data_IF_349032214548
#
_entry.id   IF_349032214548
#
_cell.length_a   1.000
_cell.length_b   1.000
_cell.length_c   1.000
_cell.angle_alpha   90.00
_cell.angle_beta   90.00
_cell.angle_gamma   90.00
#
_symmetry.space_group_name_H-M   'P 1'
#
loop_
_entity.id
_entity.type
_entity.pdbx_description
1 polymer ?
#
# COMPACT_ATOMS: atom_id res chain seq x y z
N UNK A 1 22.84 16.66 32.06
CA UNK A 1 21.43 15.96 31.73
C UNK A 1 20.81 16.24 30.64
N UNK A 2 20.51 17.40 30.60
CA UNK A 2 19.40 18.44 29.41
C UNK A 2 19.83 18.23 28.30
N UNK A 3 21.14 18.68 28.04
CA UNK A 3 21.77 18.20 26.80
C UNK A 3 21.87 16.60 26.11
N UNK A 4 21.96 15.72 26.57
CA UNK A 4 21.78 14.35 26.54
C UNK A 4 20.69 13.97 25.59
N UNK A 5 19.67 14.55 27.29
CA UNK A 5 17.99 14.58 26.71
C UNK A 5 17.47 14.75 25.03
N UNK A 6 18.10 15.80 24.59
CA UNK A 6 17.75 16.50 23.74
C UNK A 6 18.51 16.05 22.34
N UNK A 7 19.70 15.28 22.57
CA UNK A 7 19.92 14.47 21.71
C UNK A 7 19.38 13.21 21.37
N UNK A 8 18.91 12.18 22.75
CA UNK A 8 18.35 10.97 22.16
C UNK A 8 17.02 11.35 21.40
N UNK A 9 16.49 12.78 22.26
CA UNK A 9 15.12 12.84 21.47
C UNK A 9 15.31 13.34 19.56
N UNK A 10 15.91 13.75 19.51
CA UNK A 10 16.47 13.93 17.95
C UNK A 10 16.87 12.95 17.31
N UNK A 11 17.62 12.19 17.77
CA UNK A 11 17.97 10.54 17.23
C UNK A 11 16.30 9.96 17.36
N UNK A 12 15.55 10.00 18.01
CA UNK A 12 14.36 8.84 18.15
C UNK A 12 13.29 9.63 17.03
N UNK A 13 13.49 10.73 16.79
CA UNK A 13 12.40 11.73 15.93
C UNK A 13 12.63 11.07 14.25
N UNK A 14 14.87 11.15 14.34
CA UNK A 14 14.79 10.63 12.80
C UNK A 14 14.60 9.51 12.26
N UNK A 15 14.65 8.30 13.91
CA UNK A 15 14.27 6.87 13.24
C UNK A 15 13.06 6.87 12.63
N UNK A 16 12.03 7.61 12.94
CA UNK A 16 10.39 7.32 12.82
C UNK A 16 10.35 7.52 11.44
N UNK A 17 11.67 7.80 10.30
CA UNK A 17 11.34 8.31 9.25
C UNK A 17 11.75 7.25 8.30
N UNK A 18 12.64 5.84 8.52
CA UNK A 18 12.82 4.73 7.93
C UNK A 18 11.96 3.83 8.36
N UNK A 19 10.94 3.89 8.88
CA UNK A 19 9.94 2.76 8.55
C UNK A 19 9.08 3.26 8.25
N UNK A 20 8.56 2.47 6.73
CA UNK A 20 7.49 2.64 5.74
C UNK A 20 6.46 1.71 6.10
N UNK A 21 5.20 1.88 6.30
CA UNK A 21 4.02 0.79 6.72
C UNK A 21 4.08 0.31 5.13
N UNK A 22 4.04 -1.30 4.48
CA UNK A 22 3.97 -1.92 3.43
C UNK A 22 2.11 -1.58 3.53
N UNK A 23 1.32 -1.49 4.21
CA UNK A 23 -0.05 -2.14 4.47
C UNK A 23 -0.86 -0.96 4.10
N UNK A 24 -2.25 -1.38 3.70
CA UNK A 24 -3.01 -0.47 3.28
C UNK A 24 -4.08 -0.97 2.59
N UNK A 25 -5.85 -1.16 2.57
CA UNK A 25 -6.56 -0.47 1.80
C UNK A 25 -6.13 0.33 0.49
N UNK A 26 -6.45 -0.11 -0.78
CA UNK A 26 -6.12 -0.14 -1.80
C UNK A 26 -7.61 0.24 -2.71
N UNK A 27 -7.49 1.50 -3.45
CA UNK A 27 -8.87 1.75 -4.34
C UNK A 27 -8.30 1.43 -5.64
N UNK A 28 -9.02 0.68 -6.05
CA UNK A 28 -9.08 -0.63 -7.48
C UNK A 28 -8.21 0.11 -8.69
N UNK A 29 -9.02 1.21 -8.93
CA UNK A 29 -9.12 2.43 -10.19
C UNK A 29 -7.40 2.79 -10.31
N UNK A 30 -6.35 2.50 -8.58
CA UNK A 30 -5.14 2.93 -8.64
C UNK A 30 -4.39 2.33 -8.48
N UNK A 31 -5.09 0.64 -8.93
CA UNK A 31 -4.49 -0.48 -8.77
C UNK A 31 -2.68 -0.28 -9.24
N UNK A 32 -2.35 0.60 -10.21
CA UNK A 32 -1.60 0.24 -11.19
C UNK A 32 -0.13 1.13 -10.25
N UNK A 33 -0.40 1.92 -9.56
CA UNK A 33 0.57 2.00 -8.56
C UNK A 33 1.54 1.53 -7.91
N UNK A 34 0.70 0.04 -7.37
CA UNK A 34 1.35 -0.87 -6.47
C UNK A 34 1.10 -2.35 -7.44
N UNK A 35 1.03 -2.04 -8.45
CA UNK A 35 1.61 -3.34 -9.42
C UNK A 35 3.30 -4.15 -9.50
N UNK A 36 4.07 -3.12 -9.28
CA UNK A 36 5.62 -3.76 -9.52
C UNK A 36 5.56 -4.64 -7.80
N UNK A 37 5.07 -3.86 -6.59
CA UNK A 37 5.39 -4.49 -5.80
C UNK A 37 4.82 -5.90 -5.68
N UNK A 38 3.29 -5.93 -5.70
CA UNK A 38 2.36 -6.78 -6.00
C UNK A 38 2.96 -8.33 -7.42
N UNK A 39 3.21 -8.21 -8.22
CA UNK A 39 4.34 -8.72 -8.67
C UNK A 39 5.21 -9.57 -8.16
N UNK A 40 6.07 -8.82 -7.40
CA UNK A 40 7.47 -9.23 -6.87
C UNK A 40 6.91 -9.59 -5.23
N UNK A 41 5.79 -9.56 -5.07
CA UNK A 41 5.07 -10.53 -4.10
C UNK A 41 4.70 -11.56 -4.58
N UNK A 42 4.72 -12.23 -6.00
CA UNK A 42 4.09 -13.16 -6.90
C UNK A 42 2.78 -13.33 -7.34
N UNK A 43 2.07 -12.33 -7.35
CA UNK A 43 0.87 -11.92 -8.41
C UNK A 43 0.81 -12.26 -9.60
N UNK A 44 0.34 -12.85 -10.18
CA UNK A 44 0.53 -13.08 -11.93
C UNK A 44 -0.57 -12.15 -12.28
N UNK A 45 -1.45 -11.40 -12.00
CA UNK A 45 -2.76 -11.23 -12.90
C UNK A 45 -1.95 -9.56 -13.33
N UNK A 46 -2.88 -9.27 -14.31
CA UNK A 46 -2.40 -7.52 -14.73
C UNK A 46 -3.52 -6.79 -13.97
N UNK A 47 -3.06 -5.08 -13.90
CA UNK A 47 -3.98 -4.20 -13.30
C UNK A 47 -5.20 -4.23 -13.87
N UNK A 48 -5.48 -4.80 -15.30
CA UNK A 48 -6.95 -5.22 -15.98
C UNK A 48 -7.18 -6.26 -15.66
N UNK A 49 -6.71 -7.20 -15.39
CA UNK A 49 -7.30 -8.85 -14.46
C UNK A 49 -8.14 -7.94 -13.75
N UNK A 50 -7.74 -7.17 -12.35
CA UNK A 50 -7.83 -6.51 -10.99
C UNK A 50 -9.36 -5.70 -11.45
N UNK A 51 -8.88 -4.80 -12.14
CA UNK A 51 -9.80 -3.27 -12.73
C UNK A 51 -9.54 -3.27 -13.96
N UNK A 52 -11.07 -3.23 -14.55
CA UNK A 52 -11.02 -2.60 -15.68
C UNK A 52 -12.26 -1.76 -16.20
N UNK A 53 -12.61 -0.57 -16.75
CA UNK A 53 -13.68 -0.13 -17.00
C UNK A 53 -14.47 -0.43 -18.73
N UNK A 54 -13.19 -1.42 -19.15
CA UNK A 54 -13.64 -1.11 -20.70
C UNK A 54 -14.04 -2.95 -20.85
N UNK A 55 -13.02 -3.93 -19.85
CA UNK A 55 -13.90 -4.92 -20.02
C UNK A 55 -14.15 -5.92 -18.54
N UNK A 56 -14.14 -6.92 -18.62
CA UNK A 56 -14.85 -7.83 -17.42
C UNK A 56 -13.55 -7.98 -17.21
N UNK A 57 -13.46 -7.94 -15.52
CA UNK A 57 -12.26 -8.35 -14.73
C UNK A 57 -12.81 -8.27 -13.48
N UNK A 58 -11.55 -9.13 -12.19
CA UNK A 58 -12.19 -8.96 -10.81
C UNK A 58 -13.28 -8.27 -10.08
N UNK A 59 -13.35 -6.64 -10.39
CA UNK A 59 -14.28 -5.75 -9.80
C UNK A 59 -15.96 -6.53 -9.67
N UNK A 60 -15.97 -7.47 -11.09
CA UNK A 60 -17.17 -7.38 -11.30
C UNK A 60 -17.42 -8.90 -10.45
N UNK A 61 -16.84 -9.40 -9.89
CA UNK A 61 -17.12 -10.72 -8.95
C UNK A 61 -17.27 -10.55 -7.35
N UNK A 62 -16.64 -9.72 -7.02
CA UNK A 62 -16.73 -8.34 -6.08
C UNK A 62 -17.91 -7.66 -5.40
N UNK A 63 -19.22 -8.51 -5.02
CA UNK A 63 -20.00 -7.09 -4.54
C UNK A 63 -20.08 -7.55 -2.93
N UNK A 64 -20.83 -6.30 -2.68
CA UNK A 64 -21.34 -6.18 -1.07
C UNK A 64 -22.82 -6.86 -0.59
N UNK A 65 -22.32 -7.39 0.80
CA UNK A 65 -23.81 -7.87 0.89
C UNK A 65 -23.53 -7.23 2.73
N UNK A 66 -24.91 -6.34 2.28
CA UNK A 66 -25.43 -5.92 3.72
C UNK A 66 -24.64 -4.68 3.91
N UNK A 67 -23.92 -4.33 3.61
CA UNK A 67 -23.26 -2.45 2.95
C UNK A 67 -22.25 -2.78 5.06
#
# INVERSE_FOLDING_TARGET
>A
MNKIIVIIVAISMGISTLVRADEGMWIPLLINKNMAEMQKLGLKLSAEDIYSINHSSLKDAVIIFGG
#
